data_IF_832009092193
#
_entry.id   IF_832009092193
#
_cell.length_a   1.000
_cell.length_b   1.000
_cell.length_c   1.000
_cell.angle_alpha   90.00
_cell.angle_beta   90.00
_cell.angle_gamma   90.00
#
_symmetry.space_group_name_H-M   'P 1'
#
loop_
_entity.id
_entity.type
_entity.pdbx_description
1 polymer ?
#
# COMPACT_ATOMS: atom_id res chain seq x y z
N UNK A 1 -13.40 17.78 -1.67
CA UNK A 1 -13.75 17.00 -0.18
C UNK A 1 -14.11 15.33 -0.29
N UNK A 2 -12.90 15.10 -0.21
CA UNK A 2 -13.13 13.53 0.01
C UNK A 2 -11.41 12.98 1.18
N UNK A 3 -11.81 12.25 2.08
CA UNK A 3 -10.78 11.58 2.80
C UNK A 3 -9.99 12.17 3.95
N UNK A 4 -10.28 13.07 4.58
CA UNK A 4 -9.93 13.77 5.69
C UNK A 4 -10.71 12.80 7.19
N UNK A 5 -10.85 11.95 7.08
CA UNK A 5 -11.54 11.15 8.52
C UNK A 5 -9.96 10.34 8.80
N UNK A 6 -9.54 10.55 9.73
CA UNK A 6 -8.92 9.55 10.53
C UNK A 6 -9.67 9.12 11.49
N UNK A 7 -10.03 7.76 10.82
CA UNK A 7 -10.50 7.10 10.99
C UNK A 7 -9.60 6.39 11.89
N UNK A 8 -10.10 5.94 13.39
CA UNK A 8 -9.29 4.94 14.56
C UNK A 8 -9.73 3.65 14.16
N UNK A 9 -10.34 3.38 13.12
CA UNK A 9 -10.10 2.09 12.59
C UNK A 9 -9.04 1.24 11.90
N UNK A 10 -9.09 -0.06 12.35
CA UNK A 10 -7.66 -0.76 11.90
C UNK A 10 -7.28 -1.36 10.52
N UNK A 11 -6.83 -1.22 10.20
CA UNK A 11 -6.90 -1.85 7.97
C UNK A 11 -5.56 -2.50 8.40
N UNK A 12 -5.61 -3.78 7.32
CA UNK A 12 -4.76 -4.26 7.03
C UNK A 12 -4.28 -4.15 5.70
N UNK A 13 -3.03 -4.30 5.30
CA UNK A 13 -2.38 -4.18 3.59
C UNK A 13 -2.83 -5.49 3.16
N UNK A 14 -3.47 -5.60 2.19
CA UNK A 14 -4.09 -6.53 1.48
C UNK A 14 -3.05 -6.49 0.11
N UNK A 15 -2.94 -7.95 -0.41
CA UNK A 15 -2.69 -7.89 -1.77
C UNK A 15 -3.31 -8.82 -2.54
N UNK A 16 -3.42 -8.54 -3.52
CA UNK A 16 -4.65 -9.65 -5.26
C UNK A 16 -3.61 -10.23 -5.00
N UNK A 17 -3.93 -11.19 -6.56
CA UNK A 17 -2.96 -12.11 -7.12
C UNK A 17 -2.20 -11.37 -8.15
N UNK A 18 -3.15 -9.91 -8.89
CA UNK A 18 -1.83 -9.56 -9.00
C UNK A 18 -0.92 -8.22 -8.47
N UNK A 19 -0.31 -8.63 -7.76
CA UNK A 19 0.41 -7.92 -6.46
C UNK A 19 0.48 -5.89 -6.72
N UNK A 20 -1.13 -6.06 -6.68
CA UNK A 20 -1.66 -4.90 -5.94
C UNK A 20 -1.90 -4.74 -4.54
N UNK A 21 -1.22 -3.71 -3.66
CA UNK A 21 -1.26 -3.55 -2.72
C UNK A 21 -2.51 -2.70 -2.48
N UNK A 22 -3.24 -2.68 -1.52
CA UNK A 22 -4.18 -1.86 -1.23
C UNK A 22 -4.57 -2.16 0.45
N UNK A 23 -5.51 -1.27 1.20
CA UNK A 23 -5.79 -1.42 2.39
C UNK A 23 -7.36 -2.08 2.37
N UNK A 24 -7.19 -2.74 3.39
CA UNK A 24 -8.50 -3.22 3.72
C UNK A 24 -8.93 -3.17 5.41
N UNK A 25 -10.33 -2.73 5.95
CA UNK A 25 -10.46 -2.83 7.23
C UNK A 25 -10.53 -4.27 7.71
N UNK A 26 -9.36 -4.02 9.36
CA UNK A 26 -9.30 -5.57 9.98
C UNK A 26 -10.81 -5.96 10.40
N UNK A 27 -11.78 -4.95 10.87
CA UNK A 27 -13.03 -5.38 10.88
C UNK A 27 -14.06 -6.12 9.91
N UNK A 28 -13.22 -6.23 8.93
CA UNK A 28 -14.00 -6.66 7.81
C UNK A 28 -13.80 -8.46 7.50
N UNK A 29 -14.01 -9.10 6.71
CA UNK A 29 -13.61 -10.52 6.06
C UNK A 29 -13.29 -10.11 4.99
N UNK A 30 -12.02 -10.83 4.16
CA UNK A 30 -11.46 -10.68 2.94
C UNK A 30 -12.35 -11.13 2.36
N UNK A 31 -12.63 -9.94 0.91
CA UNK A 31 -13.07 -10.84 -0.12
C UNK A 31 -12.16 -11.71 -1.30
N UNK A 32 -12.59 -12.69 -1.88
CA UNK A 32 -12.12 -13.71 -2.51
C UNK A 32 -11.20 -13.10 -3.44
N UNK A 33 -9.94 -13.97 -3.42
CA UNK A 33 -8.82 -13.65 -3.95
C UNK A 33 -7.77 -12.20 -3.80
N UNK A 34 -8.00 -12.01 -2.58
CA UNK A 34 -7.58 -10.78 -1.48
C UNK A 34 -6.46 -11.52 -0.50
N UNK A 35 -5.61 -11.26 -0.30
CA UNK A 35 -4.76 -12.04 0.51
C UNK A 35 -4.17 -10.96 1.58
N UNK A 36 -4.19 -10.66 3.53
CA UNK A 36 -3.70 -9.83 3.80
C UNK A 36 -2.12 -10.28 3.87
N UNK A 37 -1.08 -9.24 3.34
CA UNK A 37 0.02 -9.13 3.34
C UNK A 37 0.72 -9.81 4.93
N UNK A 38 0.25 -9.35 6.15
CA UNK A 38 0.52 -9.46 7.25
C UNK A 38 0.53 -8.51 8.35
N UNK A 39 0.49 -6.91 7.68
CA UNK A 39 0.61 -5.64 8.20
C UNK A 39 -0.80 -5.34 8.34
N UNK A 40 -0.79 -4.60 10.05
CA UNK A 40 -2.17 -4.46 10.27
C UNK A 40 -1.40 -2.90 11.25
N UNK A 41 -2.61 -2.26 11.14
CA UNK A 41 -2.29 -0.73 11.40
C UNK A 41 -3.00 0.53 11.35
N UNK A 42 -2.96 1.62 11.87
CA UNK A 42 -3.79 2.75 11.15
C UNK A 42 -3.80 3.23 9.83
N UNK A 43 -4.84 4.06 8.84
CA UNK A 43 -4.72 3.98 7.38
C UNK A 43 -2.99 4.36 7.03
N UNK A 44 -3.18 5.31 7.74
CA UNK A 44 -1.37 6.11 7.80
C UNK A 44 -0.24 5.09 8.14
N UNK A 45 -0.20 4.55 8.77
CA UNK A 45 0.53 3.43 8.94
C UNK A 45 0.72 2.21 7.36
N UNK A 46 -0.66 1.79 6.87
CA UNK A 46 -0.89 0.97 6.58
C UNK A 46 -0.33 1.62 4.79
N UNK A 47 -0.43 2.53 4.39
CA UNK A 47 -0.22 2.93 3.38
C UNK A 47 1.15 3.99 3.70
N UNK A 48 2.09 3.42 4.68
CA UNK A 48 3.67 4.05 4.89
C UNK A 48 4.10 2.83 4.48
N UNK A 49 3.64 1.60 5.21
CA UNK A 49 4.06 0.58 4.57
C UNK A 49 3.78 -0.28 3.21
N UNK A 50 2.98 0.20 2.74
CA UNK A 50 2.85 -0.11 1.13
C UNK A 50 3.51 0.52 0.34
N UNK A 51 3.93 2.17 0.78
CA UNK A 51 4.95 2.61 0.02
C UNK A 51 6.31 2.25 -0.10
N UNK A 52 6.75 1.33 1.42
CA UNK A 52 8.01 1.00 1.87
C UNK A 52 8.35 -0.37 0.92
N UNK A 53 6.96 -1.08 1.10
CA UNK A 53 7.38 -2.94 0.22
C UNK A 53 6.71 -2.35 -1.10
N UNK A 54 5.54 -2.01 -1.38
CA UNK A 54 5.97 -1.11 -2.84
C UNK A 54 6.51 -0.31 -3.48
N UNK A 55 7.83 -0.02 -2.72
CA UNK A 55 9.06 0.42 -3.44
C UNK A 55 9.38 0.59 -4.95
N UNK A 56 8.70 -0.18 -5.32
CA UNK A 56 8.76 -0.78 -6.93
C UNK A 56 7.56 -0.23 -7.77
N UNK A 57 6.99 0.66 -7.53
CA UNK A 57 5.84 1.52 -8.44
C UNK A 57 6.11 1.87 -9.61
N UNK A 58 7.58 2.09 -10.12
CA UNK A 58 8.39 2.40 -11.04
C UNK A 58 8.78 1.47 -12.07
N UNK A 59 8.05 1.47 -13.56
CA UNK A 59 8.65 0.76 -14.83
C UNK A 59 10.17 1.50 -14.95
N UNK A 60 11.08 0.13 -14.62
CA UNK A 60 12.81 0.49 -14.73
C UNK A 60 13.13 1.85 -15.27
N UNK A 61 11.98 2.67 -16.53
CA UNK A 61 12.75 3.95 -16.71
C UNK A 61 13.12 5.13 -16.31
N UNK A 62 12.10 5.30 -14.75
CA UNK A 62 12.51 6.29 -13.81
C UNK A 62 13.66 5.92 -13.41
N UNK A 63 13.90 4.56 -12.85
CA UNK A 63 15.36 4.43 -12.28
C UNK A 63 16.37 5.14 -12.95
N UNK A 64 16.34 5.34 -14.59
CA UNK A 64 17.49 5.24 -15.23
C UNK A 64 17.94 7.19 -15.18
N UNK A 65 16.56 7.85 -15.16
CA UNK A 65 16.47 9.17 -14.58
C UNK A 65 16.70 10.37 -13.98
N UNK A 66 16.68 9.46 -12.81
CA UNK A 66 17.35 10.32 -10.93
C UNK A 66 18.37 9.83 -11.03
N UNK A 67 19.14 8.98 -11.22
CA UNK A 67 20.76 8.74 -11.56
C UNK A 67 21.26 9.82 -12.44
N UNK A 68 20.84 10.30 -13.15
CA UNK A 68 21.48 11.27 -14.34
C UNK A 68 21.47 12.94 -13.62
N UNK A 69 20.28 12.98 -12.76
CA UNK A 69 19.75 13.93 -12.00
C UNK A 69 20.56 14.22 -10.63
N UNK A 70 21.94 13.71 -10.44
CA UNK A 70 23.03 14.10 -9.51
C UNK A 70 24.53 13.70 -10.00
N UNK A 71 24.84 13.64 -11.07
CA UNK A 71 25.60 13.64 -12.09
C UNK A 71 26.22 15.48 -12.88
#
# INVERSE_FOLDING_TARGET
MADERADDRMYHVVLNDEEQYSIWAADRDLPAGWRAEGTTGTREECLARIGEVWTDMRPLSLRRRMEQASA
#
